data_IF_646814131723
#
_entry.id   IF_646814131723
#
_cell.length_a   1.000
_cell.length_b   1.000
_cell.length_c   1.000
_cell.angle_alpha   90.00
_cell.angle_beta   90.00
_cell.angle_gamma   90.00
#
_symmetry.space_group_name_H-M   'P 1'
#
loop_
_entity.id
_entity.type
_entity.pdbx_description
1 polymer ?
#
# COMPACT_ATOMS: atom_id res chain seq x y z
N UNK A 1 10.91 1.03 -3.81
CA UNK A 1 9.87 1.51 -4.13
C UNK A 1 8.82 0.89 -2.74
N UNK A 2 8.67 -0.83 -2.79
CA UNK A 2 7.75 -1.16 -2.12
C UNK A 2 8.15 -0.86 -0.55
N UNK A 3 9.24 -0.62 -0.07
CA UNK A 3 10.48 -0.29 1.21
C UNK A 3 9.63 1.12 1.71
N UNK A 4 9.89 2.23 0.54
CA UNK A 4 8.93 3.40 0.72
C UNK A 4 7.83 3.45 1.18
N UNK A 5 7.02 2.66 0.65
CA UNK A 5 5.61 2.14 0.92
C UNK A 5 4.82 1.96 2.53
N UNK A 6 6.15 1.03 2.95
CA UNK A 6 6.28 0.57 3.98
C UNK A 6 6.73 1.73 5.35
N UNK A 7 7.52 2.40 4.79
CA UNK A 7 8.46 4.00 6.03
C UNK A 7 6.53 4.27 5.69
N UNK A 8 6.14 4.93 4.36
CA UNK A 8 4.48 5.06 4.31
C UNK A 8 3.38 4.89 5.26
N UNK A 9 3.43 3.32 5.53
CA UNK A 9 2.49 2.79 6.54
C UNK A 9 2.86 3.11 7.52
N UNK A 10 4.15 2.69 8.59
CA UNK A 10 4.79 3.58 9.42
C UNK A 10 4.16 5.00 10.08
N UNK A 11 4.62 5.82 8.95
CA UNK A 11 4.48 7.65 9.21
C UNK A 11 2.80 7.34 9.72
N UNK A 12 1.93 6.68 9.30
CA UNK A 12 0.50 6.41 9.29
C UNK A 12 -0.25 6.19 11.11
N UNK A 13 0.89 5.18 10.81
CA UNK A 13 0.87 4.32 12.84
C UNK A 13 1.33 5.15 13.23
N UNK A 14 2.77 5.79 12.94
CA UNK A 14 2.81 6.93 14.23
C UNK A 14 1.82 8.29 14.79
N UNK A 15 1.17 8.33 13.67
CA UNK A 15 0.20 9.22 13.72
C UNK A 15 -1.47 8.80 14.65
N UNK A 16 -0.63 6.66 15.28
CA UNK A 16 -2.23 6.73 15.97
C UNK A 16 -3.44 5.57 15.36
N UNK A 17 -3.34 5.37 14.03
CA UNK A 17 -3.70 4.61 13.24
C UNK A 17 -3.13 3.44 12.88
N UNK A 18 -4.21 2.66 13.07
CA UNK A 18 -3.73 1.11 12.92
C UNK A 18 -4.10 0.73 11.55
N UNK A 19 -3.22 0.06 11.29
CA UNK A 19 -2.91 -0.30 9.80
C UNK A 19 -3.16 -1.80 9.86
N UNK A 20 -4.09 -2.20 9.12
CA UNK A 20 -4.59 -4.06 9.12
C UNK A 20 -3.89 -4.99 8.24
N UNK A 21 -4.26 -3.45 7.21
CA UNK A 21 -3.97 -4.34 5.48
C UNK A 21 -3.35 -3.14 4.18
N UNK A 22 -2.68 -3.39 3.46
CA UNK A 22 -2.34 -2.80 2.43
C UNK A 22 -2.87 -3.30 1.11
N UNK A 23 -3.96 -2.24 0.65
CA UNK A 23 -4.32 -2.84 -0.99
C UNK A 23 -3.02 -2.06 -1.89
N UNK A 24 -2.67 -2.93 -2.24
CA UNK A 24 -1.81 -2.71 -3.52
C UNK A 24 -2.66 -2.57 -4.77
N UNK A 25 -2.53 -1.63 -5.43
CA UNK A 25 -3.10 -0.84 -6.78
C UNK A 25 -1.85 -0.24 -7.73
N UNK A 26 -2.27 -0.14 -9.24
CA UNK A 26 -1.68 0.42 -9.99
C UNK A 26 -1.12 -1.26 -11.23
N UNK A 27 -0.45 -0.33 -11.99
CA UNK A 27 -0.23 -1.75 -12.80
C UNK A 27 1.08 -2.42 -12.68
N UNK A 28 1.63 -2.11 -11.63
CA UNK A 28 3.20 -2.72 -11.01
C UNK A 28 2.24 -4.16 -10.03
N UNK A 29 0.63 -3.45 -9.77
CA UNK A 29 0.64 -4.44 -8.45
C UNK A 29 0.16 -5.80 -9.02
N UNK A 30 0.10 -6.00 -10.46
CA UNK A 30 -0.38 -6.95 -11.15
C UNK A 30 0.81 -7.97 -11.58
N UNK A 31 2.05 -7.24 -11.27
CA UNK A 31 3.14 -8.60 -11.24
C UNK A 31 3.42 -9.28 -10.15
N UNK A 32 3.43 -10.59 -10.43
CA UNK A 32 3.53 -11.51 -9.29
C UNK A 32 4.61 -11.22 -8.39
N UNK A 33 6.13 -10.51 -9.29
CA UNK A 33 7.27 -10.34 -8.53
C UNK A 33 7.27 -9.07 -7.66
N UNK A 34 6.18 -8.23 -8.03
CA UNK A 34 6.18 -7.06 -7.05
C UNK A 34 5.43 -7.82 -5.78
N UNK A 35 4.18 -8.68 -5.87
CA UNK A 35 3.48 -8.78 -4.81
C UNK A 35 4.04 -9.69 -4.03
N UNK A 36 4.90 -11.04 -4.16
CA UNK A 36 6.06 -11.47 -3.39
C UNK A 36 7.18 -10.93 -2.38
N UNK A 37 7.71 -9.66 -3.39
CA UNK A 37 8.82 -8.42 -2.32
C UNK A 37 7.83 -7.83 -1.98
N UNK A 38 6.54 -7.41 -1.86
CA UNK A 38 5.76 -6.72 -1.04
C UNK A 38 5.18 -7.38 0.58
N UNK A 39 4.77 -8.68 0.40
CA UNK A 39 5.17 -9.70 1.68
C UNK A 39 6.13 -9.64 2.04
N UNK A 40 7.13 -9.62 2.38
CA UNK A 40 9.00 -9.35 2.84
C UNK A 40 9.04 -8.01 2.60
N UNK A 41 8.32 -7.30 2.96
CA UNK A 41 8.61 -5.45 3.38
C UNK A 41 7.51 -4.97 4.20
N UNK A 42 5.87 -5.62 3.77
CA UNK A 42 5.23 -5.19 4.98
C UNK A 42 4.43 -6.27 5.29
N UNK A 43 4.65 -5.69 6.86
CA UNK A 43 4.20 -6.64 8.34
C UNK A 43 3.10 -6.71 8.45
N UNK A 44 2.09 -6.63 6.86
CA UNK A 44 0.13 -7.20 7.71
C UNK A 44 -0.09 -7.49 6.02
N UNK A 45 -1.01 -8.26 6.19
CA UNK A 45 -1.28 -8.51 4.52
C UNK A 45 -1.40 -7.55 3.44
N UNK A 46 -1.07 -8.33 2.40
CA UNK A 46 -1.03 -7.42 1.35
C UNK A 46 -2.60 -8.08 0.10
N UNK A 47 -3.40 -7.10 -0.38
CA UNK A 47 -4.39 -7.41 -0.82
C UNK A 47 -4.10 -6.44 -2.33
N UNK A 48 -4.07 -7.30 -3.32
CA UNK A 48 -4.64 -6.55 -4.63
C UNK A 48 -5.97 -6.85 -5.48
N UNK A 49 -6.73 -6.14 -5.39
CA UNK A 49 -8.18 -5.93 -5.44
C UNK A 49 -7.89 -6.18 -7.34
N UNK A 50 -9.55 -6.46 -7.90
CA UNK A 50 -9.47 -6.87 -9.52
C UNK A 50 -8.69 -5.24 -9.96
N UNK A 51 -8.84 -5.44 -11.07
CA UNK A 51 -8.02 -4.45 -11.83
C UNK A 51 -9.29 -3.17 -11.86
N UNK A 52 -9.29 -1.73 -11.88
CA UNK A 52 -9.81 -0.63 -12.33
C UNK A 52 -9.27 0.65 -11.87
N UNK A 53 -10.03 1.63 -12.38
CA UNK A 53 -9.47 3.04 -12.39
C UNK A 53 -9.63 3.76 -10.58
N UNK A 54 -9.11 3.04 -9.42
CA UNK A 54 -9.64 3.37 -8.31
C UNK A 54 -9.17 5.11 -7.43
N UNK A 55 -8.86 5.80 -8.50
CA UNK A 55 -8.30 7.02 -7.94
C UNK A 55 -9.73 7.77 -8.81
N UNK A 56 -10.09 7.40 -9.83
CA UNK A 56 -11.33 8.10 -10.51
C UNK A 56 -12.60 7.45 -9.79
N UNK A 57 -12.56 6.15 -9.48
CA UNK A 57 -13.71 5.56 -8.87
C UNK A 57 -13.75 6.32 -6.72
N UNK A 58 -12.28 6.72 -6.60
CA UNK A 58 -12.28 7.28 -5.13
C UNK A 58 -12.93 8.65 -5.19
N UNK A 59 -13.08 9.15 -6.20
CA UNK A 59 -13.17 10.72 -6.96
C UNK A 59 -14.64 10.89 -7.15
N UNK A 60 -15.30 10.17 -7.50
CA UNK A 60 -16.65 9.21 -7.91
C UNK A 60 -17.36 9.15 -6.85
N UNK A 61 -16.54 8.21 -5.71
CA UNK A 61 -17.54 8.02 -4.36
C UNK A 61 -17.50 8.96 -3.39
N UNK A 62 -16.14 10.20 -3.87
CA UNK A 62 -16.16 11.63 -2.89
C UNK A 62 -17.16 12.35 -3.23
N UNK A 63 -17.50 12.58 -4.79
CA UNK A 63 -19.09 13.09 -5.67
C UNK A 63 -20.18 12.52 -4.90
N UNK A 64 -20.44 11.52 -5.05
CA UNK A 64 -21.53 10.96 -4.70
C UNK A 64 -22.12 11.32 -3.38
N UNK A 65 -21.01 11.10 -2.21
CA UNK A 65 -20.96 11.32 -0.65
C UNK A 65 -21.14 13.15 -0.44
N UNK A 66 -20.76 13.87 -1.15
CA UNK A 66 -21.37 15.35 -1.36
C UNK A 66 -22.39 15.58 -1.71
N UNK A 67 -23.17 15.14 -2.53
CA UNK A 67 -24.32 14.87 -3.36
C UNK A 67 -25.53 14.71 -2.32
N UNK A 68 -25.16 13.59 -1.90
CA UNK A 68 -26.30 12.68 -0.83
C UNK A 68 -26.49 12.85 0.81
N UNK A 69 -25.30 13.32 0.79
CA UNK A 69 -24.74 13.39 2.54
C UNK A 69 -24.53 11.90 2.87
N UNK A 70 -24.71 11.02 2.17
CA UNK A 70 -24.29 9.83 2.79
C UNK A 70 -23.06 8.76 2.26
N UNK A 71 -21.75 8.48 3.11
CA UNK A 71 -20.79 7.62 2.09
C UNK A 71 -21.47 6.81 1.53
N UNK A 72 -21.28 6.53 -0.05
CA UNK A 72 -21.49 5.78 -0.68
C UNK A 72 -20.79 4.09 -0.31
N UNK A 73 -21.24 2.80 -0.21
CA UNK A 73 -20.54 1.91 0.13
C UNK A 73 -20.33 1.14 -1.44
N UNK A 74 -19.60 0.93 -2.12
CA UNK A 74 -18.67 -0.13 -2.91
C UNK A 74 -17.83 -0.78 -2.58
N UNK A 75 -18.36 -1.97 -3.10
CA UNK A 75 -17.46 -3.28 -2.63
C UNK A 75 -16.18 -3.30 -3.49
N UNK A 76 -15.39 -3.90 -3.05
CA UNK A 76 -13.60 -3.87 -3.92
C UNK A 76 -13.48 -5.67 -4.33
N UNK A 77 -13.54 -6.25 -5.01
CA UNK A 77 -13.13 -7.88 -5.33
C UNK A 77 -11.80 -7.83 -5.03
N UNK A 78 -11.26 -8.56 -4.17
CA UNK A 78 -9.86 -9.77 -4.62
C UNK A 78 -9.57 -9.81 -5.48
N UNK A 79 -8.49 -10.00 -6.10
CA UNK A 79 -7.86 -10.52 -6.91
C UNK A 79 -6.88 -11.71 -6.65
N UNK A 80 -5.70 -11.06 -5.50
CA UNK A 80 -5.09 -12.07 -4.99
C UNK A 80 -4.56 -11.16 -3.21
N UNK A 81 -4.08 -12.35 -2.71
CA UNK A 81 -3.64 -11.84 -1.27
C UNK A 81 -2.35 -12.37 -0.72
N UNK A 82 -1.96 -11.75 0.16
CA UNK A 82 -0.40 -12.30 0.41
C UNK A 82 -0.48 -12.03 2.22
N UNK A 83 -0.05 -13.01 2.56
CA UNK A 83 0.57 -13.03 4.18
C UNK A 83 1.60 -12.49 4.46
N UNK A 84 1.84 -11.67 5.28
CA UNK A 84 3.70 -11.39 5.77
C UNK A 84 4.73 -12.49 5.78
N UNK A 85 5.70 -12.33 5.08
CA UNK A 85 6.69 -13.04 5.08
C UNK A 85 7.73 -12.07 5.29
N UNK A 86 8.26 -11.83 6.03
CA UNK A 86 9.14 -10.54 6.20
C UNK A 86 10.64 -10.85 6.12
N UNK A 87 11.18 -10.25 5.36
CA UNK A 87 12.57 -10.21 5.27
C UNK A 87 13.36 -9.44 5.79
N UNK A 88 13.82 -9.22 7.01
CA UNK A 88 14.10 -8.13 7.71
C UNK A 88 15.74 -7.25 6.90
N UNK A 89 16.39 -8.09 6.29
CA UNK A 89 17.57 -7.99 5.25
C UNK A 89 17.17 -6.37 4.46
N UNK A 90 16.10 -6.56 3.76
CA UNK A 90 15.47 -5.78 2.60
C UNK A 90 15.71 -4.45 3.34
N UNK A 91 14.55 -3.92 4.47
CA UNK A 91 14.31 -2.96 5.28
C UNK A 91 16.04 -2.34 5.44
N UNK A 92 16.71 -3.49 6.11
CA UNK A 92 18.13 -2.72 6.44
C UNK A 92 19.12 -2.07 5.77
N UNK A 93 18.35 -2.75 4.62
CA UNK A 93 19.73 -2.29 3.15
C UNK A 93 19.11 -1.11 2.71
N UNK A 94 17.94 -0.74 2.84
CA UNK A 94 17.07 -0.29 2.47
C UNK A 94 17.55 1.53 3.01
N UNK A 95 17.38 1.00 4.66
CA UNK A 95 17.65 2.15 5.81
C UNK A 95 18.82 2.95 5.05
N UNK A 96 20.13 1.82 5.43
CA UNK A 96 21.73 2.25 4.62
C UNK A 96 21.52 3.04 3.50
N UNK A 97 20.91 2.86 2.73
CA UNK A 97 21.10 3.01 1.10
C UNK A 97 20.36 4.74 1.34
N UNK A 98 19.32 4.86 2.23
CA UNK A 98 18.39 6.09 2.37
C UNK A 98 19.81 6.73 3.15
N UNK A 99 20.53 6.53 3.96
CA UNK A 99 21.69 7.04 4.85
C UNK A 99 22.71 7.77 3.86
N UNK A 100 22.75 7.07 2.83
CA UNK A 100 23.97 7.45 1.74
C UNK A 100 23.57 8.28 1.07
N UNK A 101 22.02 8.07 0.83
CA UNK A 101 21.62 9.45 -0.16
C UNK A 101 21.18 10.97 0.57
N UNK A 102 21.07 10.49 2.02
CA UNK A 102 21.00 12.17 3.16
C UNK A 102 22.24 13.10 2.98
N UNK A 103 23.66 12.06 2.29
CA UNK A 103 24.54 13.04 2.86
C UNK A 103 24.95 14.67 1.88
N UNK A 104 25.51 15.66 2.70
CA UNK A 104 25.75 16.77 1.63
C UNK A 104 26.40 16.73 0.63
N UNK A 105 25.54 17.26 -0.59
CA UNK A 105 26.34 17.41 -1.97
C UNK A 105 27.71 18.38 -2.00
#
# INVERSE_FOLDING_TARGET
MLSALADGAAAVRDQGVEVRRVLLIGGAALNPAVQAVAAQVLDVPVTVPAPGEYVADGAARQAAWALSGTRPEWTVSTRASSEPDLVPAIGERYRAAQALGSLPR
#
